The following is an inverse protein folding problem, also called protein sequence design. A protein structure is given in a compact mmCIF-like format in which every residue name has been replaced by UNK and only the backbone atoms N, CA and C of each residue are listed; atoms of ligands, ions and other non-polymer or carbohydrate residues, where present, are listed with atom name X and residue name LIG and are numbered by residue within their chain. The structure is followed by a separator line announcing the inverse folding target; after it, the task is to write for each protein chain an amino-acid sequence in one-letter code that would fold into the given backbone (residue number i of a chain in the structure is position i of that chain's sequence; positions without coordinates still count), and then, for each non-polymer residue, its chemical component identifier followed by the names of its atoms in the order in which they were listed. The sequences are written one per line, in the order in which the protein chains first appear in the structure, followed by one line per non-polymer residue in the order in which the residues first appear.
data_IF_920294119292
#
_entry.id   IF_920294119292
#
_cell.length_a   1.000
_cell.length_b   1.000
_cell.length_c   1.000
_cell.angle_alpha   90.00
_cell.angle_beta   90.00
_cell.angle_gamma   90.00
#
_symmetry.space_group_name_H-M   'P 1'
#
loop_
_entity.id
_entity.type
_entity.pdbx_description
1 polymer ?
#
# COMPACT_ATOMS: atom_id res chain seq x y z
N UNK A 1 10.61 20.91 5.30
CA UNK A 1 11.15 20.04 6.55
C UNK A 1 10.51 18.73 6.16
N UNK A 2 10.98 17.58 5.57
CA UNK A 2 10.82 16.47 5.01
C UNK A 2 10.12 15.66 6.27
N UNK A 3 8.50 15.82 6.30
CA UNK A 3 7.98 15.36 6.81
C UNK A 3 7.84 13.61 6.98
N UNK A 4 8.40 12.84 7.33
CA UNK A 4 8.16 11.65 6.70
C UNK A 4 7.77 10.39 8.03
N UNK A 5 6.18 10.64 7.77
CA UNK A 5 5.59 9.64 8.89
C UNK A 5 5.18 8.41 8.35
N UNK A 6 4.82 7.22 9.16
CA UNK A 6 4.21 6.31 8.12
C UNK A 6 2.49 6.66 8.39
N UNK A 7 2.02 6.53 6.79
CA UNK A 7 1.00 7.20 6.93
C UNK A 7 -0.20 6.26 7.50
N UNK A 8 0.19 5.13 7.81
CA UNK A 8 -0.96 4.02 8.13
C UNK A 8 -0.59 3.04 9.09
N UNK A 9 -1.59 2.62 9.85
CA UNK A 9 -1.31 1.61 11.02
C UNK A 9 -1.04 0.52 10.64
N UNK A 10 -0.51 -0.48 11.38
CA UNK A 10 0.31 -1.87 10.93
C UNK A 10 -1.35 -2.60 10.91
N UNK A 11 -1.67 -3.17 9.85
CA UNK A 11 -2.45 -3.77 9.33
C UNK A 11 -2.37 -5.41 9.82
N UNK A 12 -2.64 -5.83 11.32
CA UNK A 12 -2.74 -6.93 11.87
C UNK A 12 -4.20 -7.56 12.11
N UNK A 13 -4.02 -9.45 12.02
CA UNK A 13 -5.11 -9.42 12.81
C UNK A 13 -5.15 -11.62 13.02
N UNK A 14 -5.76 -11.85 13.76
CA UNK A 14 -5.21 -12.99 13.86
C UNK A 14 -5.92 -14.55 13.38
N UNK A 15 -4.45 -15.41 12.85
CA UNK A 15 -4.38 -16.13 12.08
C UNK A 15 -3.75 -15.41 10.90
N UNK A 16 -2.95 -14.18 10.96
CA UNK A 16 -2.25 -14.16 9.80
C UNK A 16 -0.85 -15.22 10.11
N UNK A 17 -0.65 -15.71 8.91
CA UNK A 17 0.31 -17.09 8.71
C UNK A 17 1.99 -15.54 8.52
N UNK A 18 1.91 -14.99 7.59
CA UNK A 18 2.46 -13.90 6.36
C UNK A 18 2.65 -12.59 6.66
N UNK A 19 3.34 -11.93 7.12
CA UNK A 19 3.60 -10.39 7.19
C UNK A 19 4.33 -10.00 5.61
N UNK A 20 3.90 -8.86 5.73
CA UNK A 20 4.50 -7.64 4.49
C UNK A 20 5.11 -6.68 5.00
N UNK A 21 6.81 -6.45 5.20
CA UNK A 21 7.01 -5.34 5.76
C UNK A 21 7.95 -4.60 4.26
N UNK A 22 7.15 -3.55 4.87
CA UNK A 22 7.65 -2.61 3.73
C UNK A 22 8.94 -1.38 4.44
N UNK A 23 9.19 -0.87 3.42
CA UNK A 23 10.60 0.42 3.95
C UNK A 23 9.52 1.60 4.47
N UNK A 24 9.90 3.07 3.91
CA UNK A 24 9.32 4.19 4.38
C UNK A 24 8.48 4.27 2.63
N UNK A 25 6.75 5.09 2.92
CA UNK A 25 6.44 4.85 1.44
C UNK A 25 6.82 6.43 1.22
N UNK A 26 6.21 6.85 -0.01
CA UNK A 26 6.28 7.89 -0.48
C UNK A 26 5.78 8.93 -0.01
N UNK A 27 6.26 10.20 0.63
CA UNK A 27 6.55 11.32 1.13
C UNK A 27 4.71 11.99 0.37
N UNK A 28 4.46 11.51 -0.25
CA UNK A 28 2.99 12.28 -0.79
C UNK A 28 2.07 11.26 0.42
N UNK A 29 2.57 10.31 0.50
CA UNK A 29 1.19 9.41 1.41
C UNK A 29 1.34 10.10 3.01
N UNK A 30 2.30 10.32 3.33
CA UNK A 30 2.55 11.10 4.79
C UNK A 30 1.50 12.15 4.68
N UNK A 31 1.48 13.25 3.65
CA UNK A 31 0.80 14.10 2.99
C UNK A 31 -0.92 14.26 2.78
N UNK A 32 -1.03 13.25 2.60
CA UNK A 32 -1.93 12.90 1.57
C UNK A 32 -2.32 13.49 0.19
N UNK A 33 -1.21 14.00 -0.22
CA UNK A 33 -0.93 14.60 -1.75
C UNK A 33 -1.13 13.05 -2.80
N UNK A 34 -2.28 12.49 -2.96
CA UNK A 34 -1.95 10.87 -3.85
C UNK A 34 -2.10 11.64 -5.32
N UNK A 35 -2.17 11.12 -5.91
CA UNK A 35 -1.37 11.03 -7.61
C UNK A 35 -3.21 10.49 -7.94
N UNK A 36 -3.47 10.51 -9.27
CA UNK A 36 -4.83 10.13 -9.75
C UNK A 36 -4.38 8.32 -9.55
N UNK A 37 -5.23 7.80 -9.46
CA UNK A 37 -4.46 6.20 -9.46
C UNK A 37 -3.91 5.88 -8.06
N UNK A 38 -3.24 6.69 -7.24
CA UNK A 38 -3.61 5.94 -6.09
C UNK A 38 -4.15 5.60 -5.60
N UNK A 39 -4.52 4.74 -4.67
CA UNK A 39 -5.16 4.19 -3.39
C UNK A 39 -4.77 5.03 -2.26
N UNK A 40 -5.89 5.41 -1.35
CA UNK A 40 -4.94 5.86 0.04
C UNK A 40 -5.10 4.60 1.44
N UNK A 41 -3.80 3.91 0.75
CA UNK A 41 -4.25 2.26 1.35
C UNK A 41 -2.49 2.16 1.52
N UNK A 42 -2.14 0.82 2.61
CA UNK A 42 -0.80 0.32 2.30
C UNK A 42 -0.48 -0.28 0.77
N UNK A 43 0.64 -0.07 0.07
CA UNK A 43 1.07 -0.36 -0.75
C UNK A 43 -0.04 0.30 -2.20
N UNK A 44 -0.58 1.45 -1.83
CA UNK A 44 -1.92 1.66 -2.15
C UNK A 44 -0.99 2.57 -3.69
N UNK A 45 0.65 3.02 -3.94
CA UNK A 45 1.26 4.22 -4.75
C UNK A 45 0.59 3.14 -5.79
N UNK A 46 -0.07 3.38 -7.17
CA UNK A 46 0.02 2.96 -8.34
C UNK A 46 1.54 2.76 -9.18
N UNK A 47 2.32 3.24 -8.62
CA UNK A 47 3.57 3.40 -9.23
C UNK A 47 3.90 1.21 -8.57
N UNK A 48 2.99 1.16 -8.06
CA UNK A 48 3.83 -0.33 -7.04
C UNK A 48 3.02 -1.38 -7.65
N UNK A 49 3.78 -2.54 -7.85
CA UNK A 49 3.64 -3.87 -8.04
C UNK A 49 2.96 -5.22 -7.08
N UNK A 50 2.57 -4.51 -5.59
CA UNK A 50 2.19 -5.37 -4.61
C UNK A 50 0.72 -5.83 -5.27
N UNK A 51 -0.04 -5.44 -4.81
CA UNK A 51 -1.34 -5.66 -5.39
C UNK A 51 -1.86 -6.19 -6.89
N UNK A 52 -1.18 -5.91 -7.66
CA UNK A 52 -1.26 -6.60 -9.20
C UNK A 52 -0.80 -8.14 -9.10
N UNK A 53 0.36 -8.34 -8.08
CA UNK A 53 1.09 -9.45 -8.31
C UNK A 53 0.51 -10.39 -7.16
N UNK A 54 -0.13 -10.13 -5.93
CA UNK A 54 -0.57 -10.59 -5.24
C UNK A 54 -2.53 -11.06 -5.92
N UNK A 55 -2.98 -10.45 -6.79
CA UNK A 55 -4.27 -10.41 -7.59
C UNK A 55 -4.00 -11.45 -8.30
N UNK A 56 -2.42 -11.56 -8.66
CA UNK A 56 -2.71 -12.81 -10.30
C UNK A 56 -1.90 -14.34 -9.26
N UNK A 57 -1.29 -14.08 -8.21
CA UNK A 57 -0.75 -15.44 -7.35
C UNK A 57 -2.16 -15.97 -6.69
N UNK A 58 -3.07 -14.90 -6.22
CA UNK A 58 -4.10 -15.29 -5.61
C UNK A 58 -5.71 -15.21 -6.12
N UNK A 59 -5.52 -14.86 -7.74
CA UNK A 59 -6.46 -14.72 -8.28
C UNK A 59 -7.97 -13.84 -7.33
N UNK A 60 -7.51 -12.83 -6.54
CA UNK A 60 -8.49 -11.84 -6.14
C UNK A 60 -9.77 -11.20 -7.24
N UNK A 61 -9.35 -11.08 -8.20
CA UNK A 61 -10.12 -10.13 -9.10
C UNK A 61 -10.48 -8.43 -8.70
N UNK A 62 -8.96 -7.80 -8.57
CA UNK A 62 -9.23 -6.80 -8.27
C UNK A 62 -9.31 -5.60 -8.97
N UNK A 63 -9.91 -4.78 -8.75
CA UNK A 63 -9.97 -3.60 -9.85
C UNK A 63 -9.25 -2.91 -9.94
N UNK A 64 -8.55 -2.56 -10.99
CA UNK A 64 -7.68 -1.46 -11.06
C UNK A 64 -8.07 -0.15 -11.81
N UNK A 65 -7.85 1.24 -11.98
CA UNK A 65 -8.51 2.28 -12.34
C UNK A 65 -7.81 2.94 -13.48
#
# INVERSE_FOLDING_TARGET
MFVHQHPYEPFLFDGVEKLIVGTLPPPRFTTGDLKEGDVDFCYGSRDGQLWPILDRIFELNLTFA
#
